data_IF_966449576646
#
_entry.id   IF_966449576646
#
_cell.length_a   1.000
_cell.length_b   1.000
_cell.length_c   1.000
_cell.angle_alpha   90.00
_cell.angle_beta   90.00
_cell.angle_gamma   90.00
#
_symmetry.space_group_name_H-M   'P 1'
#
loop_
_entity.id
_entity.type
_entity.pdbx_description
1 polymer ?
#
# COMPACT_ATOMS: atom_id res chain seq x y z
N UNK A 1 9.57 16.24 -44.96
CA UNK A 1 8.70 17.15 -44.70
C UNK A 1 7.61 15.77 -44.10
N UNK A 2 6.97 15.56 -45.08
CA UNK A 2 5.87 14.61 -45.24
C UNK A 2 5.70 13.19 -43.99
N UNK A 3 7.30 12.67 -44.51
CA UNK A 3 8.16 11.73 -43.94
C UNK A 3 8.17 11.78 -42.02
N UNK A 4 8.58 13.53 -41.95
CA UNK A 4 8.67 13.26 -40.41
C UNK A 4 7.16 13.29 -39.71
N UNK A 5 6.27 14.25 -40.32
CA UNK A 5 4.81 14.58 -39.53
C UNK A 5 4.13 13.29 -39.88
N UNK A 6 4.11 11.81 -40.51
CA UNK A 6 3.73 10.48 -40.32
C UNK A 6 4.95 9.82 -39.34
N UNK A 7 5.74 10.19 -39.22
CA UNK A 7 6.26 9.05 -38.10
C UNK A 7 5.72 9.86 -36.79
N UNK A 8 5.63 11.27 -36.74
CA UNK A 8 5.39 12.19 -35.34
C UNK A 8 3.56 11.31 -34.99
N UNK A 9 2.73 11.35 -36.32
CA UNK A 9 1.72 10.75 -36.35
C UNK A 9 1.55 9.34 -35.55
N UNK A 10 2.36 8.76 -36.58
CA UNK A 10 2.73 7.18 -35.77
C UNK A 10 2.75 7.19 -34.25
N UNK A 11 3.90 7.74 -33.65
CA UNK A 11 4.65 8.02 -32.42
C UNK A 11 2.99 8.11 -31.57
N UNK A 12 2.08 9.32 -31.79
CA UNK A 12 1.21 9.98 -30.80
C UNK A 12 0.10 8.95 -30.58
N UNK A 13 -0.38 7.94 -32.20
CA UNK A 13 -1.03 7.51 -31.94
C UNK A 13 -0.81 5.80 -31.01
N UNK A 14 0.59 5.50 -31.52
CA UNK A 14 1.43 4.73 -30.37
C UNK A 14 0.73 5.10 -28.64
N UNK A 15 1.68 6.49 -28.49
CA UNK A 15 1.15 6.53 -27.03
C UNK A 15 0.03 6.69 -26.70
N UNK A 16 -1.06 7.30 -27.37
CA UNK A 16 -2.95 7.29 -27.15
C UNK A 16 -3.00 5.76 -26.82
N UNK A 17 -2.50 5.07 -27.67
CA UNK A 17 -3.25 3.48 -27.48
C UNK A 17 -2.61 2.70 -26.10
N UNK A 18 -1.24 3.38 -25.65
CA UNK A 18 -1.25 2.98 -24.26
C UNK A 18 -1.25 3.68 -23.06
N UNK A 19 -2.32 4.92 -23.42
CA UNK A 19 -2.77 5.93 -22.47
C UNK A 19 -4.30 4.75 -22.37
N UNK A 20 -4.74 4.52 -23.31
CA UNK A 20 -6.01 4.03 -23.28
C UNK A 20 -5.88 2.58 -22.41
N UNK A 21 -4.99 1.66 -22.89
CA UNK A 21 -4.54 0.33 -21.67
C UNK A 21 -4.90 0.69 -20.59
N UNK A 22 -3.64 1.51 -20.23
CA UNK A 22 -3.84 1.39 -18.79
C UNK A 22 -5.36 2.70 -18.38
N UNK A 23 -5.70 3.27 -18.82
CA UNK A 23 -7.43 3.65 -18.21
C UNK A 23 -7.91 2.58 -17.96
N UNK A 24 -8.23 1.71 -18.66
CA UNK A 24 -8.61 -0.19 -19.06
C UNK A 24 -8.65 -0.60 -17.06
N UNK A 25 -6.95 -0.32 -17.47
CA UNK A 25 -6.04 -1.55 -16.08
C UNK A 25 -6.89 -0.58 -15.03
N UNK A 26 -6.75 0.66 -14.80
CA UNK A 26 -7.34 1.66 -13.98
C UNK A 26 -8.79 0.95 -13.06
N UNK A 27 -9.54 1.05 -14.39
CA UNK A 27 -11.10 0.67 -13.86
C UNK A 27 -11.09 -0.96 -13.52
N UNK A 28 -9.98 -2.05 -14.40
CA UNK A 28 -10.54 -3.23 -13.16
C UNK A 28 -9.64 -2.97 -12.11
N UNK A 29 -8.42 -2.13 -11.66
CA UNK A 29 -8.09 -2.31 -10.14
C UNK A 29 -9.40 -1.57 -9.53
N UNK A 30 -9.88 -0.70 -9.54
CA UNK A 30 -11.12 -0.03 -9.18
C UNK A 30 -12.34 -1.61 -8.93
N UNK A 31 -12.65 -2.06 -9.33
CA UNK A 31 -13.72 -2.95 -9.37
C UNK A 31 -13.31 -4.36 -8.64
N UNK A 32 -12.03 -4.40 -8.60
CA UNK A 32 -11.11 -5.55 -7.38
C UNK A 32 -11.09 -5.71 -5.99
N UNK A 33 -11.22 -3.94 -5.96
CA UNK A 33 -10.95 -3.02 -4.98
C UNK A 33 -12.30 -2.76 -3.59
N UNK A 34 -13.03 -2.90 -4.86
CA UNK A 34 -14.67 -2.93 -4.71
C UNK A 34 -15.42 -3.92 -4.21
N UNK A 35 -15.07 -5.23 -4.93
CA UNK A 35 -15.09 -6.35 -4.98
C UNK A 35 -15.07 -6.88 -3.49
N UNK A 36 -13.55 -6.53 -3.09
CA UNK A 36 -13.02 -6.97 -1.49
C UNK A 36 -13.85 -6.36 -0.23
N UNK A 37 -14.53 -5.37 -0.73
CA UNK A 37 -15.25 -4.15 0.31
C UNK A 37 -16.48 -4.56 0.09
N UNK A 38 -17.42 -5.23 -0.55
CA UNK A 38 -18.41 -6.16 -0.32
C UNK A 38 -18.64 -6.79 0.34
N UNK A 39 -17.45 -8.26 0.14
CA UNK A 39 -17.35 -9.29 0.90
C UNK A 39 -17.30 -8.99 2.41
N UNK A 40 -16.52 -8.38 2.85
CA UNK A 40 -16.14 -8.15 4.25
C UNK A 40 -17.37 -7.10 5.06
N UNK A 41 -18.15 -6.59 3.88
CA UNK A 41 -19.20 -6.37 5.21
C UNK A 41 -20.84 -7.33 4.90
N UNK A 42 -20.78 -7.93 3.73
CA UNK A 42 -21.81 -8.97 3.83
C UNK A 42 -21.49 -10.26 5.29
N UNK A 43 -20.12 -10.50 5.62
CA UNK A 43 -20.09 -11.28 6.70
C UNK A 43 -20.23 -10.74 8.02
N UNK A 44 -20.65 -9.76 8.11
CA UNK A 44 -21.34 -9.06 9.42
C UNK A 44 -22.77 -8.91 9.15
N UNK A 45 -23.55 -9.39 7.74
CA UNK A 45 -24.57 -9.23 7.38
C UNK A 45 -25.14 -10.87 7.15
N UNK A 46 -25.22 -11.94 8.04
CA UNK A 46 -25.71 -12.97 7.97
C UNK A 46 -27.09 -12.84 8.43
N UNK A 47 -27.77 -12.54 7.93
CA UNK A 47 -29.35 -12.90 7.92
C UNK A 47 -30.30 -12.55 6.69
N UNK A 48 -30.81 -13.26 6.36
CA UNK A 48 -32.34 -13.60 5.29
C UNK A 48 -32.22 -13.54 3.77
N UNK A 49 -32.03 -15.19 3.86
CA UNK A 49 -32.40 -16.17 2.52
C UNK A 49 -32.90 -15.74 1.40
N UNK A 50 -32.80 -17.05 0.52
CA UNK A 50 -33.18 -16.94 -0.69
C UNK A 50 -33.71 -16.23 -2.03
N UNK A 51 -32.69 -16.09 -3.01
CA UNK A 51 -33.58 -16.84 -4.26
C UNK A 51 -32.47 -16.67 -5.42
N UNK A 52 -32.10 -17.93 -6.06
CA UNK A 52 -30.79 -17.72 -7.00
C UNK A 52 -32.04 -17.77 -8.21
N UNK A 53 -31.02 -16.72 -9.32
CA UNK A 53 -31.18 -17.04 -10.86
C UNK A 53 -29.87 -16.92 -12.10
N UNK A 54 -30.20 -18.04 -12.24
CA UNK A 54 -28.83 -18.48 -13.18
C UNK A 54 -28.94 -17.41 -14.14
N UNK A 55 -27.55 -17.01 -14.96
CA UNK A 55 -27.18 -16.97 -16.59
C UNK A 55 -26.15 -16.98 -16.62
N UNK A 56 -25.81 -18.60 -17.72
CA UNK A 56 -25.11 -18.60 -18.46
C UNK A 56 -23.75 -18.37 -18.75
N UNK A 57 -22.57 -18.66 -18.58
CA UNK A 57 -21.23 -18.95 -19.27
C UNK A 57 -21.25 -18.65 -20.66
N UNK A 58 -20.43 -17.21 -20.92
CA UNK A 58 -19.60 -17.31 -22.16
C UNK A 58 -18.65 -17.38 -21.99
N UNK A 59 -17.42 -18.42 -23.03
CA UNK A 59 -15.90 -18.45 -22.78
C UNK A 59 -15.61 -17.41 -23.41
N UNK A 60 -14.87 -16.02 -23.35
CA UNK A 60 -14.01 -15.35 -23.65
C UNK A 60 -12.51 -15.78 -22.96
N UNK A 61 -11.77 -16.21 -23.73
CA UNK A 61 -10.61 -16.52 -23.41
C UNK A 61 -9.50 -15.38 -22.59
N UNK A 62 -9.66 -15.19 -21.46
CA UNK A 62 -9.11 -14.50 -20.53
C UNK A 62 -7.53 -15.00 -20.48
N UNK A 63 -6.56 -13.68 -20.83
CA UNK A 63 -5.30 -13.66 -20.66
C UNK A 63 -5.17 -14.35 -19.27
N UNK A 64 -4.06 -14.67 -18.73
CA UNK A 64 -3.79 -14.75 -17.76
C UNK A 64 -3.61 -13.75 -16.97
N UNK A 65 -4.12 -14.06 -15.57
CA UNK A 65 -4.22 -12.83 -14.84
C UNK A 65 -2.35 -12.65 -14.27
N UNK A 66 -2.23 -11.41 -13.89
CA UNK A 66 -0.67 -10.54 -13.77
C UNK A 66 -0.30 -11.82 -12.38
N UNK A 67 0.85 -12.54 -12.38
CA UNK A 67 1.27 -12.88 -11.14
C UNK A 67 1.17 -12.77 -10.14
N UNK A 68 0.22 -13.71 -9.19
CA UNK A 68 -0.28 -13.32 -8.04
C UNK A 68 0.46 -12.49 -7.28
N UNK A 69 -0.15 -11.32 -6.96
CA UNK A 69 1.46 -10.47 -6.12
C UNK A 69 1.99 -10.65 -4.73
N UNK A 70 1.38 -11.98 -4.30
CA UNK A 70 2.34 -13.07 -3.22
C UNK A 70 3.61 -13.58 -4.05
N UNK A 71 3.46 -14.01 -5.16
CA UNK A 71 4.47 -14.45 -5.58
C UNK A 71 5.48 -13.06 -6.20
N UNK A 72 5.18 -12.22 -6.17
CA UNK A 72 6.31 -11.30 -6.95
C UNK A 72 6.93 -10.51 -5.35
N UNK A 73 6.25 -10.93 -4.21
CA UNK A 73 6.98 -10.53 -2.83
C UNK A 73 8.07 -11.54 -2.42
N UNK A 74 7.98 -12.72 -3.20
CA UNK A 74 9.45 -13.71 -3.06
C UNK A 74 10.23 -13.46 -3.51
N UNK A 75 10.42 -12.51 -4.86
CA UNK A 75 11.69 -12.40 -5.57
C UNK A 75 12.69 -12.27 -4.15
N UNK A 76 14.17 -12.66 -4.08
CA UNK A 76 15.28 -12.20 -3.60
C UNK A 76 16.06 -11.00 -4.05
N UNK A 77 16.11 -10.93 -5.06
CA UNK A 77 16.14 -9.18 -5.74
C UNK A 77 15.24 -8.26 -5.56
N UNK A 78 14.26 -8.42 -5.14
CA UNK A 78 13.49 -7.39 -4.71
C UNK A 78 13.32 -7.28 -3.36
N UNK A 79 13.62 -8.31 -2.41
CA UNK A 79 13.82 -8.06 -1.10
C UNK A 79 15.19 -7.28 -0.88
N UNK A 80 16.50 -6.95 -1.84
CA UNK A 80 17.49 -5.92 -1.52
C UNK A 80 17.09 -4.67 -2.33
N UNK A 81 15.49 -4.81 -2.48
CA UNK A 81 15.78 -3.13 -2.87
C UNK A 81 14.17 -2.92 -2.12
N UNK A 82 13.38 -3.78 -1.35
CA UNK A 82 12.81 -3.57 -0.35
C UNK A 82 13.32 -3.91 1.10
N UNK A 83 14.53 -3.34 1.19
CA UNK A 83 15.15 -3.23 2.29
C UNK A 83 15.43 -1.83 2.63
N UNK A 84 13.93 -0.75 2.09
CA UNK A 84 13.15 0.11 2.59
C UNK A 84 12.59 -0.27 3.38
N UNK A 85 12.66 0.19 5.15
CA UNK A 85 11.74 -0.07 6.17
C UNK A 85 10.67 0.51 5.98
N UNK A 86 10.54 1.69 5.28
CA UNK A 86 9.12 2.72 5.01
C UNK A 86 8.48 1.98 3.81
N UNK A 87 8.55 0.90 3.26
CA UNK A 87 7.89 0.41 2.15
C UNK A 87 7.23 -0.99 2.91
N UNK A 88 6.24 -1.60 4.03
CA UNK A 88 5.56 -2.26 4.18
C UNK A 88 4.23 -1.47 4.34
N UNK A 89 3.12 -2.80 4.53
CA UNK A 89 1.88 -2.65 5.01
C UNK A 89 1.90 -2.61 6.39
N UNK A 90 1.52 -1.75 7.26
CA UNK A 90 1.74 -2.06 8.14
C UNK A 90 0.30 -2.36 8.91
N UNK A 91 0.54 -3.58 10.05
CA UNK A 91 -1.05 -3.77 10.56
C UNK A 91 -1.06 -2.86 11.83
N UNK A 92 -2.47 -2.80 11.92
CA UNK A 92 -3.19 -2.26 13.41
C UNK A 92 -2.95 -2.97 14.50
N UNK A 93 -1.77 -2.49 15.85
CA UNK A 93 -1.39 -3.82 16.65
C UNK A 93 -3.26 -3.98 17.48
N UNK A 94 -3.20 -4.99 17.68
CA UNK A 94 -4.26 -6.05 17.89
C UNK A 94 -4.78 -5.16 18.79
N UNK A 95 -4.45 -5.22 20.13
CA UNK A 95 -4.47 -3.97 21.54
C UNK A 95 -5.61 -2.95 21.16
N UNK A 96 -4.97 -2.41 20.02
CA UNK A 96 -5.05 -0.97 19.26
C UNK A 96 -6.65 -1.19 18.73
N UNK A 97 -6.38 -2.09 17.84
CA UNK A 97 -7.85 -2.74 16.86
C UNK A 97 -8.77 -3.14 18.10
N UNK A 98 -8.70 -3.67 18.97
CA UNK A 98 -9.85 -4.06 19.82
C UNK A 98 -10.42 -3.07 20.53
N UNK A 99 -9.81 -2.14 20.78
CA UNK A 99 -10.37 -0.65 21.42
C UNK A 99 -11.21 0.34 19.96
N UNK A 100 -10.99 0.23 19.22
CA UNK A 100 -11.12 0.99 17.92
C UNK A 100 -12.94 0.87 17.78
N UNK A 101 -13.59 1.59 17.49
CA UNK A 101 -15.12 2.12 16.96
C UNK A 101 -15.31 0.90 15.45
N UNK A 102 -16.21 0.54 15.26
CA UNK A 102 -16.16 0.06 13.95
C UNK A 102 -16.22 0.89 13.27
N UNK A 103 -16.61 2.19 12.85
CA UNK A 103 -16.28 3.28 12.34
C UNK A 103 -15.00 3.56 11.92
N UNK A 104 -14.16 3.48 13.07
CA UNK A 104 -12.50 3.82 12.70
C UNK A 104 -12.42 2.31 12.33
N UNK A 105 -12.51 1.39 12.28
CA UNK A 105 -12.22 0.04 12.20
C UNK A 105 -12.52 0.30 10.78
N UNK A 106 -13.86 0.82 9.97
CA UNK A 106 -14.02 0.15 8.50
C UNK A 106 -12.94 1.76 7.86
N UNK A 107 -12.85 2.65 8.39
CA UNK A 107 -11.96 3.74 7.98
C UNK A 107 -10.41 3.43 7.71
N UNK A 108 -10.15 2.73 8.89
CA UNK A 108 -8.38 1.93 8.92
C UNK A 108 -8.26 0.84 7.87
N UNK A 109 -9.72 0.13 7.88
CA UNK A 109 -9.28 -0.73 6.51
C UNK A 109 -8.93 0.08 5.00
N UNK A 110 -10.02 0.81 5.15
CA UNK A 110 -9.91 1.56 3.69
C UNK A 110 -8.79 2.05 3.58
N UNK A 111 -7.97 2.54 4.40
CA UNK A 111 -6.50 3.24 5.08
C UNK A 111 -5.57 2.17 3.82
N UNK A 112 -5.89 0.93 4.81
CA UNK A 112 -4.91 -0.30 4.57
C UNK A 112 -5.11 -0.76 2.97
N UNK A 113 -5.97 -0.58 2.33
CA UNK A 113 -6.02 -0.56 0.87
C UNK A 113 -5.07 0.41 0.29
N UNK A 114 -5.35 2.14 0.21
CA UNK A 114 -4.65 2.37 -0.09
C UNK A 114 -3.29 2.61 0.37
N UNK A 115 -3.01 1.97 1.86
CA UNK A 115 -1.15 1.22 1.76
C UNK A 115 -0.80 0.60 0.92
N UNK A 116 -1.49 -0.41 0.88
CA UNK A 116 -1.00 -2.11 -0.24
C UNK A 116 -1.31 -1.23 -2.00
N UNK A 117 -1.86 -0.43 -2.39
CA UNK A 117 -1.73 0.16 -3.65
C UNK A 117 -0.22 0.70 -3.55
N UNK A 118 0.25 1.72 -2.57
CA UNK A 118 1.52 2.44 -2.59
C UNK A 118 2.54 1.53 -2.73
N UNK A 119 2.73 0.22 -1.59
CA UNK A 119 3.58 -0.60 -1.75
C UNK A 119 3.30 -1.30 -2.95
N UNK A 120 2.68 -1.74 -4.09
CA UNK A 120 2.19 -2.63 -5.04
C UNK A 120 3.22 -1.88 -5.92
N UNK A 121 2.73 -0.50 -5.92
CA UNK A 121 3.44 0.40 -6.88
C UNK A 121 4.95 0.59 -6.62
N UNK A 122 5.25 0.33 -5.59
CA UNK A 122 7.00 0.61 -4.97
C UNK A 122 7.35 -0.84 -5.44
N UNK A 123 6.39 -1.95 -5.30
CA UNK A 123 7.52 -3.03 -6.10
C UNK A 123 7.45 -3.16 -7.46
N UNK A 124 6.99 -2.59 -8.16
CA UNK A 124 6.68 -2.55 -9.52
C UNK A 124 7.99 -1.68 -10.25
N UNK A 125 7.71 -0.34 -9.25
CA UNK A 125 9.10 0.46 -9.72
C UNK A 125 10.77 -0.02 -9.63
N UNK A 126 10.73 -0.85 -7.92
CA UNK A 126 11.50 -1.48 -7.97
C UNK A 126 12.53 -2.76 -9.09
N UNK A 127 11.14 -3.18 -9.51
CA UNK A 127 11.58 -3.80 -10.45
C UNK A 127 12.18 -3.25 -12.03
N UNK A 128 11.72 -1.72 -12.33
CA UNK A 128 12.43 -0.98 -13.25
C UNK A 128 13.26 -0.70 -12.83
N UNK A 129 14.21 -0.23 -11.34
CA UNK A 129 15.10 0.02 -11.18
C UNK A 129 16.17 -0.89 -11.40
N UNK A 130 15.62 -2.12 -11.20
CA UNK A 130 16.73 -3.44 -10.86
C UNK A 130 17.29 -3.69 -12.75
N UNK A 131 16.14 -3.18 -13.49
CA UNK A 131 16.11 -3.83 -14.52
C UNK A 131 17.52 -2.64 -15.35
N UNK A 132 17.05 -1.42 -14.77
CA UNK A 132 18.11 -0.39 -15.24
C UNK A 132 18.93 -0.29 -14.90
N UNK A 133 19.49 -0.66 -13.51
CA UNK A 133 20.65 -1.16 -13.15
C UNK A 133 21.54 -2.07 -14.20
N UNK A 134 20.86 -3.46 -14.38
CA UNK A 134 21.51 -4.17 -15.33
C UNK A 134 21.80 -3.59 -16.44
N UNK A 135 20.98 -2.65 -16.70
CA UNK A 135 21.69 -2.40 -18.23
C UNK A 135 22.80 -1.59 -18.23
N UNK A 136 23.10 -0.77 -17.18
CA UNK A 136 24.56 0.17 -16.68
C UNK A 136 25.53 -0.47 -16.57
N UNK A 137 25.31 -1.67 -15.88
CA UNK A 137 26.13 -2.93 -15.51
C UNK A 137 26.93 -3.19 -16.86
N UNK A 138 26.48 -3.32 -17.90
CA UNK A 138 26.88 -3.72 -19.51
C UNK A 138 27.39 -2.93 -20.14
N UNK A 139 26.38 -1.22 -20.19
CA UNK A 139 27.06 -0.29 -20.92
C UNK A 139 26.70 0.96 -20.45
N UNK A 140 27.42 1.70 -19.87
CA UNK A 140 27.44 3.00 -19.47
C UNK A 140 26.34 3.85 -20.48
N UNK A 141 25.28 4.40 -19.97
CA UNK A 141 24.53 5.02 -20.81
C UNK A 141 23.90 6.18 -19.97
N UNK A 142 24.10 7.47 -19.91
CA UNK A 142 24.20 8.22 -19.44
C UNK A 142 22.30 8.68 -19.51
N UNK A 143 21.76 8.43 -20.11
CA UNK A 143 20.49 8.37 -20.17
C UNK A 143 19.71 7.07 -19.60
N UNK A 144 20.15 6.30 -19.42
CA UNK A 144 19.74 5.10 -18.86
C UNK A 144 20.13 5.44 -17.16
N UNK A 145 21.34 6.25 -16.39
CA UNK A 145 21.49 6.56 -15.68
C UNK A 145 20.44 7.84 -14.97
N UNK A 146 20.33 8.79 -15.47
CA UNK A 146 19.27 9.15 -15.11
C UNK A 146 18.15 8.80 -14.77
N UNK A 147 17.38 8.34 -15.78
CA UNK A 147 16.39 7.04 -15.80
C UNK A 147 16.43 6.46 -14.36
N UNK A 148 17.65 5.80 -14.45
CA UNK A 148 17.60 5.23 -12.72
C UNK A 148 17.67 6.09 -11.66
N UNK A 149 17.99 7.31 -11.47
CA UNK A 149 18.06 8.25 -10.50
C UNK A 149 16.23 8.93 -10.40
N UNK A 150 15.76 9.27 -11.61
CA UNK A 150 14.45 9.48 -11.48
C UNK A 150 13.16 8.44 -10.78
N UNK A 151 13.68 7.27 -11.39
CA UNK A 151 13.26 6.26 -10.32
C UNK A 151 13.31 6.02 -9.43
N UNK A 152 14.66 5.98 -8.59
CA UNK A 152 14.75 5.86 -7.42
C UNK A 152 14.61 7.37 -6.83
N UNK A 153 14.26 8.37 -7.10
CA UNK A 153 14.08 9.27 -6.55
C UNK A 153 11.69 9.02 -6.56
N UNK A 154 11.51 8.55 -7.12
CA UNK A 154 10.07 8.37 -7.45
C UNK A 154 9.46 6.85 -6.19
N UNK A 155 10.67 6.13 -6.01
CA UNK A 155 10.45 5.24 -4.71
C UNK A 155 10.59 5.72 -3.52
N UNK A 156 11.61 6.60 -3.52
CA UNK A 156 11.45 7.92 -2.29
C UNK A 156 10.23 7.99 -2.10
N UNK A 157 10.01 8.84 -3.24
CA UNK A 157 8.35 9.79 -2.69
C UNK A 157 7.45 8.95 -2.37
N UNK A 158 7.86 7.20 -2.74
CA UNK A 158 6.45 6.20 -2.52
C UNK A 158 6.62 5.82 -1.24
N UNK A 159 7.58 5.73 -0.43
CA UNK A 159 8.26 5.43 0.76
C UNK A 159 7.64 6.85 1.76
N UNK A 160 7.81 7.91 1.01
CA UNK A 160 7.68 9.45 2.29
C UNK A 160 5.74 8.95 2.26
N UNK A 161 5.11 8.73 0.81
CA UNK A 161 3.51 8.76 1.17
C UNK A 161 3.19 7.32 1.62
N UNK A 162 3.81 6.28 1.78
CA UNK A 162 3.43 5.32 2.57
C UNK A 162 3.11 5.70 4.36
N UNK A 163 4.26 6.80 4.95
CA UNK A 163 4.49 7.38 6.23
C UNK A 163 3.77 8.49 6.35
N UNK A 164 2.79 9.50 5.39
CA UNK A 164 2.27 9.86 5.60
C UNK A 164 0.99 8.92 5.58
N UNK A 165 0.41 8.03 5.12
CA UNK A 165 -0.78 7.05 5.22
C UNK A 165 -0.58 6.73 6.75
N UNK A 166 0.46 6.06 7.38
CA UNK A 166 0.15 5.62 8.74
C UNK A 166 0.30 6.78 9.70
N UNK A 167 1.10 8.09 9.67
CA UNK A 167 0.70 9.06 10.33
C UNK A 167 -1.16 9.60 9.65
N UNK A 168 -1.49 9.31 9.33
CA UNK A 168 -3.26 9.57 8.76
C UNK A 168 -3.82 9.16 9.55
N UNK A 169 -3.62 7.54 9.07
CA UNK A 169 -4.42 6.72 10.20
C UNK A 169 -3.96 6.46 11.75
N UNK A 170 -2.80 7.16 12.31
CA UNK A 170 -2.88 7.15 13.30
C UNK A 170 -3.75 8.56 13.91
N UNK A 171 -4.13 10.00 13.07
CA UNK A 171 -4.61 10.65 13.31
C UNK A 171 -6.50 10.57 13.80
N UNK A 172 -6.72 9.71 12.56
CA UNK A 172 -7.97 9.42 12.56
C UNK A 172 -8.31 8.48 14.36
N UNK A 173 -7.70 7.47 14.37
CA UNK A 173 -7.93 6.85 15.34
C UNK A 173 -7.77 7.57 16.76
N UNK A 174 -7.47 8.81 16.78
CA UNK A 174 -6.87 9.47 18.00
C UNK A 174 -7.85 9.65 18.60
N UNK A 175 -8.93 10.09 18.83
CA UNK A 175 -10.28 9.98 19.55
C UNK A 175 -10.50 8.58 19.88
N UNK A 176 -10.59 7.43 19.72
CA UNK A 176 -10.65 6.21 20.33
C UNK A 176 -9.22 5.50 21.30
N UNK A 177 -8.27 6.47 20.78
CA UNK A 177 -7.13 5.75 21.64
C UNK A 177 -6.72 6.93 22.62
N UNK A 178 -7.49 7.88 22.73
CA UNK A 178 -7.69 8.80 23.94
C UNK A 178 -7.64 8.55 25.58
N UNK A 179 -6.45 8.55 26.10
CA UNK A 179 -6.00 7.99 27.59
C UNK A 179 -4.59 7.61 27.83
N UNK A 180 -5.08 6.28 28.31
CA UNK A 180 -3.59 5.81 28.57
C UNK A 180 -2.74 5.34 27.13
N UNK A 181 -3.18 5.42 25.90
CA UNK A 181 -2.52 4.95 25.26
C UNK A 181 -2.05 6.40 24.31
N UNK A 182 -2.57 7.55 24.77
CA UNK A 182 -2.44 8.75 23.95
C UNK A 182 -0.83 9.06 24.16
N UNK A 183 -0.07 8.71 24.32
CA UNK A 183 1.55 8.88 23.67
C UNK A 183 1.70 7.86 22.67
N UNK A 184 1.26 7.23 22.23
CA UNK A 184 1.20 6.36 21.12
C UNK A 184 1.38 7.15 20.03
N UNK A 185 0.53 7.90 20.10
CA UNK A 185 0.19 9.23 18.85
C UNK A 185 1.24 9.91 18.58
N UNK A 186 1.91 9.79 18.83
CA UNK A 186 3.25 10.66 19.09
C UNK A 186 4.24 10.60 17.27
N UNK A 187 4.21 11.34 16.55
CA UNK A 187 5.07 10.73 15.15
C UNK A 187 6.06 10.67 15.18
N UNK A 188 7.35 10.85 16.54
CA UNK A 188 8.50 10.15 16.98
C UNK A 188 8.33 9.00 16.98
N UNK A 189 6.93 8.36 17.39
CA UNK A 189 7.18 6.69 17.56
C UNK A 189 7.02 5.70 16.45
N UNK A 190 8.25 5.31 16.28
CA UNK A 190 8.41 4.78 15.18
C UNK A 190 7.55 3.25 14.58
N UNK A 191 6.88 2.87 13.37
CA UNK A 191 6.67 2.01 12.86
C UNK A 191 7.52 1.13 12.45
N UNK A 192 6.74 -0.28 12.62
CA UNK A 192 7.23 -1.10 11.93
C UNK A 192 6.31 -2.53 11.40
N UNK A 193 6.41 -3.67 11.83
CA UNK A 193 4.95 -4.33 11.06
C UNK A 193 3.78 -3.66 11.77
N UNK A 194 3.98 -3.28 12.56
CA UNK A 194 2.88 -2.47 13.71
C UNK A 194 2.45 -0.86 13.36
N UNK A 195 1.15 -0.46 13.31
CA UNK A 195 1.14 1.22 13.10
C UNK A 195 1.96 1.92 14.45
N UNK A 196 1.34 1.34 15.70
CA UNK A 196 2.40 2.06 16.43
C UNK A 196 3.34 1.32 17.47
N UNK A 197 3.71 0.40 16.82
CA UNK A 197 4.94 -0.12 16.74
C UNK A 197 5.78 -0.41 18.37
N UNK A 198 6.26 -1.62 18.59
CA UNK A 198 6.65 -2.15 19.92
C UNK A 198 5.73 -2.91 20.43
N UNK A 199 5.77 -3.07 21.65
CA UNK A 199 5.14 -3.68 22.94
C UNK A 199 3.65 -2.77 23.39
N UNK A 200 3.06 -2.42 22.45
CA UNK A 200 2.26 -1.33 23.08
C UNK A 200 1.97 -1.87 24.92
N UNK A 201 1.66 -3.21 25.09
CA UNK A 201 1.33 -3.58 26.30
C UNK A 201 2.13 -2.99 27.36
N UNK A 202 3.50 -3.07 26.89
CA UNK A 202 4.87 -2.77 27.99
C UNK A 202 4.34 -1.66 28.10
N UNK A 203 4.67 -0.84 26.70
CA UNK A 203 4.45 0.66 27.44
C UNK A 203 3.87 1.25 27.71
N UNK A 204 2.35 0.51 27.98
CA UNK A 204 1.30 1.37 28.97
C UNK A 204 1.46 0.57 30.35
N UNK A 205 1.92 -0.10 30.74
CA UNK A 205 2.46 -0.99 31.88
C UNK A 205 3.64 -0.11 32.31
N UNK A 206 4.97 0.41 31.74
CA UNK A 206 5.75 0.85 31.97
C UNK A 206 5.20 2.34 32.20
N UNK A 207 4.48 3.15 31.78
CA UNK A 207 3.94 4.27 32.21
C UNK A 207 3.24 4.28 33.46
N UNK A 208 2.31 3.19 33.59
CA UNK A 208 1.17 2.80 34.95
C UNK A 208 2.43 2.46 35.83
N UNK A 209 3.29 2.14 36.01
CA UNK A 209 4.54 2.30 36.64
C UNK A 209 5.50 3.16 37.03
N UNK A 210 5.51 4.16 36.31
CA UNK A 210 6.17 5.36 36.37
C UNK A 210 4.87 6.29 37.31
N UNK A 211 4.02 6.55 36.75
CA UNK A 211 2.63 7.10 37.37
C UNK A 211 2.81 6.72 38.91
N UNK A 212 2.59 5.80 39.55
CA UNK A 212 2.50 5.06 40.53
C UNK A 212 3.89 5.35 41.50
N UNK A 213 5.07 5.69 41.32
CA UNK A 213 6.27 6.25 41.59
C UNK A 213 6.39 7.19 41.47
N UNK A 214 5.91 8.25 40.64
CA UNK A 214 5.87 9.83 40.96
C UNK A 214 4.82 10.29 42.09
N UNK A 215 3.82 9.54 42.75
CA UNK A 215 2.82 9.74 43.44
C UNK A 215 3.25 9.13 44.63
N UNK A 216 4.28 8.59 44.59
CA UNK A 216 5.01 7.93 46.20
C UNK A 216 6.15 8.65 46.55
N UNK A 217 6.37 9.35 45.59
CA UNK A 217 7.49 10.61 45.97
C UNK A 217 7.25 12.00 46.22
N UNK A 218 5.61 12.15 46.46
CA UNK A 218 5.17 13.23 47.23
C UNK A 218 4.57 13.48 48.50
#
# INVERSE_FOLDING_TARGET
MLDILQQIRSEQVKTNYRVDNMNKRIDALYDEEYQYDIDENQNESDCYDETCDEVQTGNEKRDEPPERFSDLMKDEKLQRLQSFDGLVTVQTDQVIWDILSPENKTVDNKMKTIQSVVVKTATVMAKVINKLDLMLEKEECTEHSNMLDDCMDSLALMGHANRLVCLMRRTLMKYDIIGEYGHLLNATVPYDKNLFGGDVVKSVDDIGKCSRISNKIR
#
